data_IF_718184427333
#
_entry.id   IF_718184427333
#
_cell.length_a   1.000
_cell.length_b   1.000
_cell.length_c   1.000
_cell.angle_alpha   90.00
_cell.angle_beta   90.00
_cell.angle_gamma   90.00
#
_symmetry.space_group_name_H-M   'P 1'
#
loop_
_entity.id
_entity.type
_entity.pdbx_description
1 polymer ?
#
# COMPACT_ATOMS: atom_id res chain seq x y z
N UNK A 1 52.77 27.63 -10.82
CA UNK A 1 51.89 27.30 -9.53
C UNK A 1 50.52 27.82 -9.51
N UNK A 2 50.40 28.99 -10.47
CA UNK A 2 49.16 29.16 -9.77
C UNK A 2 47.99 28.75 -11.05
N UNK A 3 48.33 27.69 -11.81
CA UNK A 3 47.63 26.76 -13.16
C UNK A 3 47.75 25.59 -12.56
N UNK A 4 48.52 24.91 -11.80
CA UNK A 4 47.84 23.88 -10.83
C UNK A 4 46.74 23.81 -9.85
N UNK A 5 46.67 25.05 -9.19
CA UNK A 5 45.93 25.03 -8.15
C UNK A 5 44.50 25.13 -9.01
N UNK A 6 44.37 26.17 -10.30
CA UNK A 6 43.33 26.19 -10.36
C UNK A 6 42.42 24.78 -11.09
N UNK A 7 43.18 23.76 -11.67
CA UNK A 7 43.21 22.60 -11.96
C UNK A 7 42.63 21.79 -10.90
N UNK A 8 43.14 21.96 -9.79
CA UNK A 8 42.96 21.20 -8.44
C UNK A 8 41.48 21.32 -8.03
N UNK A 9 41.37 23.06 -7.75
CA UNK A 9 40.32 23.60 -7.38
C UNK A 9 39.48 22.89 -8.22
N UNK A 10 39.12 22.80 -9.77
CA UNK A 10 38.13 22.37 -10.49
C UNK A 10 37.94 20.93 -10.52
N UNK A 11 38.78 20.09 -10.31
CA UNK A 11 38.83 18.52 -9.94
C UNK A 11 38.07 18.55 -8.64
N UNK A 12 38.45 19.55 -7.70
CA UNK A 12 37.85 18.98 -6.28
C UNK A 12 36.50 19.59 -6.20
N UNK A 13 35.90 20.17 -6.88
CA UNK A 13 34.22 21.03 -7.35
C UNK A 13 33.85 20.26 -8.07
N UNK A 14 34.52 19.73 -9.36
CA UNK A 14 33.25 19.00 -10.05
C UNK A 14 33.08 17.42 -8.95
N UNK A 15 34.27 16.98 -8.29
CA UNK A 15 34.10 15.49 -7.50
C UNK A 15 32.91 15.96 -6.34
N UNK A 16 33.30 17.04 -5.65
CA UNK A 16 32.31 17.66 -5.06
C UNK A 16 30.65 17.87 -5.56
N UNK A 17 30.76 18.20 -6.39
CA UNK A 17 29.13 17.80 -7.24
C UNK A 17 28.17 16.73 -7.13
N UNK A 18 29.63 15.93 -8.22
CA UNK A 18 29.14 14.46 -8.35
C UNK A 18 28.84 13.35 -7.15
N UNK A 19 29.38 13.94 -5.48
CA UNK A 19 29.14 13.41 -4.48
C UNK A 19 27.81 13.89 -3.92
N UNK A 20 27.36 15.00 -4.38
CA UNK A 20 26.04 15.29 -3.92
C UNK A 20 24.77 14.84 -4.54
N UNK A 21 24.92 14.50 -6.12
CA UNK A 21 24.34 13.79 -7.40
C UNK A 21 23.78 12.80 -6.60
N UNK A 22 24.77 11.85 -5.94
CA UNK A 22 24.24 10.77 -5.57
C UNK A 22 23.39 10.17 -4.30
N UNK A 23 22.31 11.35 -3.80
CA UNK A 23 21.77 11.09 -2.75
C UNK A 23 20.44 11.23 -2.97
N UNK A 24 19.85 11.08 -4.08
CA UNK A 24 18.43 10.61 -4.79
C UNK A 24 18.07 9.39 -5.00
N UNK A 25 18.31 8.67 -3.31
CA UNK A 25 17.15 7.13 -3.61
C UNK A 25 16.02 7.95 -3.67
N UNK A 26 15.36 8.19 -4.64
CA UNK A 26 13.89 7.94 -4.65
C UNK A 26 13.35 6.61 -4.35
N UNK A 27 12.87 6.44 -3.20
CA UNK A 27 12.39 5.16 -1.98
C UNK A 27 10.92 5.63 -2.78
N UNK A 28 10.75 4.95 -4.18
CA UNK A 28 9.04 5.15 -4.44
C UNK A 28 8.64 3.60 -3.66
N UNK A 29 8.05 4.30 -2.22
CA UNK A 29 7.94 3.37 -1.72
C UNK A 29 6.13 3.47 -2.11
N UNK A 30 5.51 2.29 -2.80
CA UNK A 30 4.27 1.98 -3.85
C UNK A 30 3.18 2.28 -2.82
N UNK A 31 1.92 3.17 -2.75
CA UNK A 31 0.99 3.21 -2.02
C UNK A 31 0.34 1.98 -2.19
N UNK A 32 0.09 1.20 -1.34
CA UNK A 32 -0.46 0.00 -1.24
C UNK A 32 -1.39 -0.05 -0.14
N UNK A 33 -3.18 -0.63 -0.29
CA UNK A 33 -4.12 -0.54 0.87
C UNK A 33 -4.63 -1.43 0.56
N UNK A 34 -5.32 -2.31 1.70
CA UNK A 34 -6.29 -3.13 1.74
C UNK A 34 -8.01 -2.50 1.66
N UNK A 35 -8.56 -2.70 0.79
CA UNK A 35 -9.77 -1.95 0.96
C UNK A 35 -10.79 -3.25 1.57
N UNK A 36 -11.37 -3.51 2.21
CA UNK A 36 -12.56 -3.80 2.53
C UNK A 36 -14.03 -3.38 2.43
N UNK A 37 -14.76 -4.28 1.61
CA UNK A 37 -16.14 -3.72 1.36
C UNK A 37 -16.60 -4.90 2.75
N UNK A 38 -17.56 -3.89 3.53
CA UNK A 38 -18.51 -4.70 4.34
C UNK A 38 -20.05 -4.04 4.54
N UNK A 39 -20.75 -4.61 5.13
CA UNK A 39 -22.48 -4.27 4.72
C UNK A 39 -22.38 -4.82 6.88
N UNK A 40 -24.12 -4.37 6.61
CA UNK A 40 -24.68 -3.74 8.17
C UNK A 40 -25.41 -6.00 8.05
N UNK A 41 -25.23 -6.47 9.13
CA UNK A 41 -25.44 -7.78 9.21
C UNK A 41 -25.01 -8.84 8.56
N UNK A 42 -23.27 -8.53 8.18
CA UNK A 42 -22.98 -9.38 7.32
C UNK A 42 -21.90 -10.62 8.82
N UNK A 43 -22.39 -11.16 8.56
CA UNK A 43 -22.09 -12.50 9.82
C UNK A 43 -20.09 -12.57 9.63
N UNK A 44 -19.99 -12.88 8.55
CA UNK A 44 -18.46 -13.09 7.87
C UNK A 44 -17.70 -11.94 8.21
N UNK A 45 -18.31 -10.88 8.18
CA UNK A 45 -17.67 -9.45 8.15
C UNK A 45 -17.41 -9.44 9.85
N UNK A 46 -18.41 -9.96 10.52
CA UNK A 46 -18.26 -10.01 12.18
C UNK A 46 -17.03 -10.51 12.60
N UNK A 47 -17.35 -11.97 11.80
CA UNK A 47 -16.04 -13.32 12.28
C UNK A 47 -15.03 -12.71 11.65
N UNK A 48 -14.41 -11.69 10.43
CA UNK A 48 -12.93 -11.16 10.16
C UNK A 48 -12.91 -10.18 11.39
N UNK A 49 -13.64 -9.16 11.99
CA UNK A 49 -13.77 -8.16 12.63
C UNK A 49 -12.91 -8.44 14.04
N UNK A 50 -13.67 -10.21 14.48
CA UNK A 50 -13.44 -10.55 16.04
C UNK A 50 -12.32 -11.10 15.68
N UNK A 51 -11.86 -12.02 14.81
CA UNK A 51 -10.60 -12.69 14.51
C UNK A 51 -9.15 -11.73 14.04
N UNK A 52 -9.53 -11.41 13.30
CA UNK A 52 -8.37 -10.32 12.90
C UNK A 52 -8.38 -8.52 12.88
N UNK A 53 -9.81 -8.12 12.48
CA UNK A 53 -9.58 -6.24 13.09
C UNK A 53 -9.28 -5.55 14.04
N UNK A 54 -8.88 -6.24 15.08
CA UNK A 54 -8.30 -5.46 16.08
C UNK A 54 -6.96 -5.39 16.21
N UNK A 55 -6.70 -6.29 15.36
CA UNK A 55 -5.05 -6.55 14.99
C UNK A 55 -3.93 -6.64 13.38
N UNK A 56 -5.28 -6.47 13.21
CA UNK A 56 -4.84 -6.16 11.65
C UNK A 56 -3.46 -5.48 11.41
N UNK A 57 -3.70 -3.70 11.81
CA UNK A 57 -2.90 -2.87 11.68
C UNK A 57 -1.52 -2.70 12.53
N UNK A 58 -1.26 -3.98 13.38
CA UNK A 58 -0.35 -4.38 14.44
C UNK A 58 0.34 -5.43 13.47
N UNK A 59 0.31 -6.03 12.37
CA UNK A 59 0.50 -7.12 11.92
C UNK A 59 1.80 -6.03 10.66
N UNK A 60 2.63 -6.94 9.63
CA UNK A 60 3.43 -6.46 9.03
C UNK A 60 2.34 -6.22 7.51
N UNK A 61 1.65 -7.15 6.98
CA UNK A 61 0.93 -6.88 6.14
C UNK A 61 0.00 -5.42 6.19
N UNK A 62 -0.55 -4.91 7.73
CA UNK A 62 -1.49 -4.04 7.86
C UNK A 62 -0.62 -2.94 7.99
N UNK A 63 0.41 -2.62 8.06
CA UNK A 63 1.65 -1.78 8.08
C UNK A 63 1.65 -1.34 6.34
N UNK A 64 2.19 -2.22 5.69
CA UNK A 64 2.27 -2.41 4.41
C UNK A 64 1.60 -1.60 3.72
N UNK A 65 -0.15 -2.39 3.90
CA UNK A 65 -1.32 -2.51 3.56
C UNK A 65 -2.08 -1.63 4.30
N UNK A 66 -2.54 -0.56 4.46
CA UNK A 66 -3.38 0.11 5.93
C UNK A 66 -4.96 -0.23 5.35
N UNK A 67 -5.68 -0.66 5.85
CA UNK A 67 -7.04 -1.12 5.53
C UNK A 67 -7.95 0.52 5.44
N UNK A 68 -8.57 -0.02 4.53
CA UNK A 68 -10.15 1.48 4.25
C UNK A 68 -11.20 0.35 4.43
N UNK A 69 -12.14 0.37 4.68
CA UNK A 69 -13.21 0.30 5.07
C UNK A 69 -14.51 0.76 3.94
N UNK A 70 -15.17 0.02 3.52
CA UNK A 70 -15.94 1.00 2.75
C UNK A 70 -17.42 0.07 2.52
N UNK A 71 -18.74 0.72 2.96
CA UNK A 71 -19.91 0.01 2.97
C UNK A 71 -20.22 -0.70 1.67
N UNK A 72 -20.99 -1.56 1.64
CA UNK A 72 -21.50 -1.84 0.35
C UNK A 72 -22.78 -1.16 -0.32
N UNK A 73 -22.87 -0.47 -1.49
CA UNK A 73 -23.66 0.07 -1.90
C UNK A 73 -23.70 1.63 -1.66
N UNK A 74 -22.70 1.84 -1.04
CA UNK A 74 -21.86 3.35 -0.82
C UNK A 74 -21.46 3.63 -1.85
N UNK A 75 -21.03 5.33 -2.29
CA UNK A 75 -20.28 5.66 -3.07
C UNK A 75 -18.67 5.66 -2.70
N UNK A 76 -18.00 4.85 -3.61
CA UNK A 76 -16.99 4.94 -3.30
C UNK A 76 -15.45 6.31 -3.78
N UNK A 77 -14.75 6.77 -3.32
CA UNK A 77 -13.98 7.69 -3.49
C UNK A 77 -13.50 7.79 -4.96
N UNK A 78 -13.94 8.53 -5.44
CA UNK A 78 -13.20 9.23 -7.05
C UNK A 78 -12.55 8.46 -7.47
N UNK A 79 -11.06 8.77 -6.10
CA UNK A 79 -9.64 8.55 -7.17
C UNK A 79 -9.60 6.62 -6.83
N UNK A 80 -10.63 5.82 -6.39
CA UNK A 80 -10.33 4.29 -6.38
C UNK A 80 -10.77 4.06 -7.48
N UNK A 81 -9.94 3.00 -8.75
CA UNK A 81 -10.47 2.50 -9.44
C UNK A 81 -10.41 1.01 -9.13
N UNK A 82 -11.68 0.24 -9.13
CA UNK A 82 -11.97 -1.07 -9.43
C UNK A 82 -12.36 -2.02 -10.51
N UNK A 83 -11.80 -2.98 -10.64
CA UNK A 83 -11.91 -3.83 -12.12
C UNK A 83 -13.24 -4.04 -12.58
N UNK A 84 -14.07 -4.18 -10.96
CA UNK A 84 -15.59 -4.39 -11.72
C UNK A 84 -16.03 -3.78 -10.26
N UNK A 85 -17.51 -3.80 -9.77
CA UNK A 85 -18.44 -3.34 -8.91
C UNK A 85 -18.45 -4.60 -7.87
N UNK A 86 -18.28 -4.48 -6.63
CA UNK A 86 -18.35 -5.46 -5.51
C UNK A 86 -19.87 -6.23 -5.22
N UNK A 87 -19.77 -7.64 -5.26
CA UNK A 87 -21.38 -7.92 -5.03
C UNK A 87 -21.26 -9.00 -3.75
N UNK A 88 -20.00 -9.21 -3.09
CA UNK A 88 -20.49 -10.10 -2.19
C UNK A 88 -19.72 -9.35 -0.81
N UNK A 89 -20.03 -9.75 0.16
CA UNK A 89 -19.49 -9.42 1.24
C UNK A 89 -18.86 -10.30 2.32
N UNK A 90 -18.09 -10.14 2.95
CA UNK A 90 -16.70 -8.81 3.01
C UNK A 90 -15.59 -9.43 1.44
N UNK A 91 -15.75 -8.21 0.90
CA UNK A 91 -15.06 -8.15 -0.48
C UNK A 91 -13.66 -7.49 -0.50
N UNK A 92 -12.40 -8.24 -0.24
CA UNK A 92 -11.25 -7.90 0.29
C UNK A 92 -10.11 -7.44 -1.11
N UNK A 93 -9.96 -6.21 -1.34
CA UNK A 93 -9.08 -5.56 -2.53
C UNK A 93 -7.72 -4.78 -2.27
N UNK A 94 -6.69 -5.44 -3.12
CA UNK A 94 -6.08 -5.15 -2.32
C UNK A 94 -5.48 -3.70 -4.02
N UNK A 95 -5.19 -2.51 -3.11
CA UNK A 95 -5.24 -1.60 -4.48
C UNK A 95 -3.40 -1.10 -4.37
N UNK A 96 -3.35 -0.71 -5.25
CA UNK A 96 -1.70 -0.10 -5.45
C UNK A 96 -2.17 1.11 -6.00
N UNK A 97 -1.90 2.22 -5.75
CA UNK A 97 -2.23 3.92 -6.57
C UNK A 97 -3.24 4.10 -6.88
N UNK A 98 -3.75 3.45 -5.45
CA UNK A 98 -5.33 3.19 -5.96
C UNK A 98 -6.44 2.76 -7.09
N UNK A 99 -5.91 1.43 -7.19
CA UNK A 99 -6.24 1.04 -8.66
C UNK A 99 -5.91 -0.75 -7.92
N UNK A 100 -6.82 -1.44 -8.61
CA UNK A 100 -7.14 -2.30 -8.06
C UNK A 100 -6.20 -3.45 -8.33
N UNK A 101 -5.57 -4.49 -7.48
CA UNK A 101 -4.45 -5.37 -8.07
C UNK A 101 -5.04 -6.35 -8.36
N UNK A 102 -5.78 -7.01 -7.60
CA UNK A 102 -6.68 -8.28 -6.98
C UNK A 102 -7.50 -8.32 -6.22
N UNK A 103 -8.20 -9.14 -5.95
CA UNK A 103 -9.74 -9.16 -4.90
C UNK A 103 -9.60 -10.52 -4.21
N UNK A 104 -10.06 -10.76 -3.51
CA UNK A 104 -10.96 -12.59 -2.88
C UNK A 104 -12.30 -11.93 -1.91
N UNK A 105 -13.17 -12.72 -2.37
CA UNK A 105 -14.72 -12.84 -1.91
C UNK A 105 -14.96 -13.22 -0.90
N UNK A 106 -15.26 -13.33 0.28
CA UNK A 106 -15.68 -13.48 1.71
C UNK A 106 -14.69 -13.69 2.29
N UNK A 107 -14.71 -14.34 3.45
CA UNK A 107 -13.89 -14.72 4.67
C UNK A 107 -13.88 -15.98 4.98
N UNK A 108 -12.33 -17.14 4.89
CA UNK A 108 -12.42 -18.44 5.04
C UNK A 108 -11.74 -18.52 6.31
N UNK A 109 -11.40 -17.92 7.14
CA UNK A 109 -10.96 -17.56 8.42
C UNK A 109 -9.28 -17.24 8.33
N UNK A 110 -8.85 -17.09 9.05
CA UNK A 110 -7.67 -16.31 9.29
C UNK A 110 -6.08 -17.18 8.15
N UNK A 111 -6.31 -18.15 8.64
CA UNK A 111 -4.77 -18.87 7.64
C UNK A 111 -5.28 -18.69 6.29
N UNK A 112 -6.51 -18.66 5.82
CA UNK A 112 -6.91 -18.29 4.49
C UNK A 112 -6.39 -17.12 3.97
N UNK A 113 -6.83 -16.29 5.16
CA UNK A 113 -6.55 -14.31 4.62
C UNK A 113 -5.40 -14.12 4.75
N UNK A 114 -4.46 -14.78 5.71
CA UNK A 114 -3.35 -13.93 6.20
C UNK A 114 -2.42 -15.04 4.69
N UNK A 115 -2.49 -16.27 4.07
CA UNK A 115 -1.98 -16.90 2.95
C UNK A 115 -2.18 -16.35 1.66
N UNK A 116 -3.32 -15.48 1.60
CA UNK A 116 -3.45 -14.34 0.24
C UNK A 116 -2.60 -12.89 0.31
N UNK A 117 -2.38 -12.76 1.75
CA UNK A 117 -1.56 -11.34 1.37
C UNK A 117 -0.20 -11.21 1.83
N UNK A 118 0.44 -12.78 1.67
CA UNK A 118 1.88 -12.94 1.80
C UNK A 118 2.86 -12.53 0.86
#
# INVERSE_FOLDING_TARGET
MKILDIKVISFVTTLLILLLISNNSFSNSLNIKLLMIDDTGCPFCELWDEEIGSKYSKTVEGKLAPLIRHHYGSKLPDQIILNSEPIFTPTFILLEENREKFRFEGYLGEEFFWSFLS
#
